data_IF_268437049492
#
_entry.id   IF_268437049492
#
_cell.length_a   1.000
_cell.length_b   1.000
_cell.length_c   1.000
_cell.angle_alpha   90.00
_cell.angle_beta   90.00
_cell.angle_gamma   90.00
#
_symmetry.space_group_name_H-M   'P 1'
#
loop_
_entity.id
_entity.type
_entity.pdbx_description
1 polymer ?
#
# COMPACT_ATOMS: atom_id res chain seq x y z
N UNK A 1 -22.53 -26.78 -17.48
CA UNK A 1 -22.25 -25.32 -17.45
C UNK A 1 -21.37 -25.40 -16.35
N UNK A 2 -20.12 -25.26 -16.03
CA UNK A 2 -19.23 -25.61 -14.63
C UNK A 2 -19.43 -23.97 -13.68
N UNK A 3 -20.09 -25.09 -12.33
CA UNK A 3 -19.96 -23.87 -11.25
C UNK A 3 -18.57 -22.99 -10.65
N UNK A 4 -18.42 -21.90 -10.87
CA UNK A 4 -17.48 -21.29 -10.59
C UNK A 4 -16.75 -21.90 -9.53
N UNK A 5 -15.63 -22.20 -9.39
CA UNK A 5 -15.04 -22.36 -7.99
C UNK A 5 -15.35 -21.30 -7.12
N UNK A 6 -15.38 -21.71 -5.79
CA UNK A 6 -15.60 -20.56 -4.54
C UNK A 6 -14.18 -19.93 -4.50
N UNK A 7 -14.40 -18.08 -4.42
CA UNK A 7 -13.32 -17.49 -4.18
C UNK A 7 -13.98 -16.11 -3.72
N UNK A 8 -12.48 -14.99 -3.15
CA UNK A 8 -13.00 -13.93 -3.17
C UNK A 8 -12.40 -13.69 -4.26
N UNK A 9 -13.07 -12.08 -4.54
CA UNK A 9 -12.41 -11.40 -5.58
C UNK A 9 -12.14 -9.57 -5.58
N UNK A 10 -11.60 -8.88 -5.32
CA UNK A 10 -11.43 -7.63 -5.05
C UNK A 10 -11.04 -6.93 -6.19
N UNK A 11 -11.92 -5.85 -6.60
CA UNK A 11 -12.18 -4.97 -7.87
C UNK A 11 -12.14 -3.71 -7.60
N UNK A 12 -10.61 -2.92 -8.00
CA UNK A 12 -10.76 -1.49 -7.59
C UNK A 12 -11.39 -0.41 -8.90
N UNK A 13 -11.80 0.51 -8.51
CA UNK A 13 -12.33 1.36 -9.59
C UNK A 13 -11.20 2.00 -9.97
N UNK A 14 -10.00 2.20 -9.11
CA UNK A 14 -8.86 2.95 -9.25
C UNK A 14 -7.81 2.46 -8.95
N UNK A 15 -6.99 2.43 -9.72
CA UNK A 15 -5.37 1.98 -9.08
C UNK A 15 -4.43 2.63 -8.62
N UNK A 16 -4.74 4.37 -8.59
CA UNK A 16 -3.56 5.72 -9.37
C UNK A 16 -4.29 6.31 -8.34
N UNK A 17 -4.51 6.93 -6.56
CA UNK A 17 -4.62 8.05 -6.17
C UNK A 17 -3.50 9.07 -5.53
N UNK A 18 -4.27 10.41 -5.56
CA UNK A 18 -3.71 11.08 -4.79
C UNK A 18 -3.94 11.35 -3.31
N UNK A 19 -3.73 12.63 -2.53
CA UNK A 19 -3.68 12.46 -1.14
C UNK A 19 -5.67 12.90 -1.22
N UNK A 20 -6.17 12.59 0.30
CA UNK A 20 -7.11 12.80 0.51
C UNK A 20 -8.51 12.06 -0.84
N UNK A 21 -8.03 11.66 -1.60
CA UNK A 21 -9.17 11.00 -2.50
C UNK A 21 -9.90 9.69 -1.73
N UNK A 22 -10.87 8.89 -2.68
CA UNK A 22 -11.37 8.13 -2.16
C UNK A 22 -10.95 6.85 -2.51
N UNK A 23 -10.62 6.16 -2.21
CA UNK A 23 -10.41 4.17 -2.70
C UNK A 23 -11.77 3.80 -2.54
N UNK A 24 -12.30 3.52 -3.78
CA UNK A 24 -13.48 2.62 -4.06
C UNK A 24 -13.85 1.24 -4.86
N UNK A 25 -14.30 0.71 -4.38
CA UNK A 25 -13.96 -1.13 -5.22
C UNK A 25 -15.36 -1.37 -4.45
N UNK A 26 -15.41 -2.92 -4.70
CA UNK A 26 -16.33 -4.53 -4.25
C UNK A 26 -15.27 -5.39 -4.04
N UNK A 27 -15.90 -5.99 -3.03
CA UNK A 27 -15.24 -7.78 -2.68
C UNK A 27 -16.56 -8.55 -3.52
N UNK A 28 -16.07 -9.12 -4.47
CA UNK A 28 -17.45 -10.57 -5.14
C UNK A 28 -16.63 -11.34 -3.86
N UNK A 29 -17.56 -12.52 -3.94
CA UNK A 29 -17.83 -13.32 -2.84
C UNK A 29 -18.50 -14.42 -3.79
N UNK A 30 -18.15 -15.29 -4.16
CA UNK A 30 -18.13 -16.91 -4.91
C UNK A 30 -18.32 -18.23 -4.97
N UNK A 31 -19.34 -18.90 -4.24
CA UNK A 31 -19.59 -20.28 -3.74
C UNK A 31 -19.80 -20.23 -2.17
N UNK A 32 -19.60 -21.43 -1.84
CA UNK A 32 -19.32 -21.44 -0.06
C UNK A 32 -18.13 -21.58 0.03
N UNK A 33 -17.72 -20.16 0.99
CA UNK A 33 -16.04 -20.64 1.75
C UNK A 33 -16.18 -20.95 2.99
N UNK A 34 -15.18 -21.52 3.34
CA UNK A 34 -14.84 -22.25 4.82
C UNK A 34 -14.58 -21.46 5.81
N UNK A 35 -14.67 -19.95 5.42
CA UNK A 35 -14.00 -18.92 6.18
C UNK A 35 -15.23 -18.41 7.03
N UNK A 36 -15.39 -18.20 8.74
CA UNK A 36 -16.58 -17.68 9.57
C UNK A 36 -16.53 -16.59 9.42
N UNK A 37 -15.66 -15.74 9.19
CA UNK A 37 -15.66 -14.39 9.38
C UNK A 37 -14.69 -13.85 8.19
N UNK A 38 -14.73 -13.22 7.30
CA UNK A 38 -13.72 -12.26 6.77
C UNK A 38 -13.14 -10.65 7.17
N UNK A 39 -12.25 -9.93 6.83
CA UNK A 39 -12.29 -8.70 6.89
C UNK A 39 -10.93 -7.77 5.58
N UNK A 40 -12.47 -6.92 5.62
CA UNK A 40 -11.07 -6.31 4.57
C UNK A 40 -10.70 -4.81 4.94
N UNK A 41 -9.53 -4.60 4.60
CA UNK A 41 -8.13 -4.43 4.95
C UNK A 41 -7.81 -2.74 3.45
N UNK A 42 -7.08 -1.92 4.56
CA UNK A 42 -6.35 -1.30 3.38
C UNK A 42 -5.35 -1.08 4.55
N UNK A 43 -4.09 -0.91 4.03
CA UNK A 43 -2.92 -0.73 4.50
C UNK A 43 -1.94 -0.64 3.75
N UNK A 44 -0.60 -0.13 4.53
CA UNK A 44 0.45 0.02 3.66
C UNK A 44 1.62 -0.88 4.13
N UNK A 45 2.93 -1.09 3.56
CA UNK A 45 3.59 -2.04 4.36
C UNK A 45 5.03 -1.65 3.55
N UNK A 46 6.37 -1.52 4.42
CA UNK A 46 7.84 -1.59 4.06
C UNK A 46 8.36 -3.17 3.49
N UNK A 47 8.77 -3.04 2.46
CA UNK A 47 9.90 -4.32 2.60
C UNK A 47 11.32 -3.72 1.58
N UNK A 48 12.47 -5.10 1.58
CA UNK A 48 13.16 -4.95 1.58
C UNK A 48 14.88 -5.01 2.05
N UNK A 49 16.17 -4.26 2.22
CA UNK A 49 16.78 -4.34 3.15
C UNK A 49 16.34 -3.48 4.17
N UNK A 50 15.66 -2.65 4.43
CA UNK A 50 15.36 -2.54 5.77
C UNK A 50 14.48 -2.89 6.36
N UNK A 51 13.79 -2.05 7.82
CA UNK A 51 12.78 -2.70 8.18
C UNK A 51 11.72 -3.13 7.93
N UNK A 52 11.10 -4.23 7.72
CA UNK A 52 9.59 -4.24 6.93
C UNK A 52 8.26 -3.85 8.39
N UNK A 53 7.65 -3.13 7.55
CA UNK A 53 6.84 -2.28 9.14
C UNK A 53 5.64 -2.50 7.91
N UNK A 54 4.45 -3.07 8.77
CA UNK A 54 2.77 -3.09 7.92
C UNK A 54 2.21 -1.94 9.06
N UNK A 55 1.36 -1.46 8.34
CA UNK A 55 0.14 -0.20 8.98
C UNK A 55 -1.22 -0.64 8.42
N UNK A 56 -1.55 -1.03 8.89
CA UNK A 56 -3.77 -1.72 8.90
C UNK A 56 -4.08 -0.06 9.30
N UNK A 57 -4.90 0.95 8.36
CA UNK A 57 -5.47 2.05 8.21
C UNK A 57 -6.89 1.76 8.25
N UNK A 58 -7.48 0.85 7.35
CA UNK A 58 -8.76 0.40 7.53
C UNK A 58 -9.28 -0.64 7.73
N UNK A 59 -10.23 -1.43 8.42
CA UNK A 59 -10.87 -2.11 8.47
C UNK A 59 -12.21 -2.30 8.74
N UNK A 60 -12.69 -3.64 7.85
CA UNK A 60 -14.23 -3.36 7.98
C UNK A 60 -14.46 -5.37 7.82
N UNK A 61 -15.18 -5.36 8.69
CA UNK A 61 -15.67 -6.52 8.85
C UNK A 61 -16.51 -7.14 7.68
N UNK A 62 -16.62 -7.93 7.47
CA UNK A 62 -17.99 -8.81 5.84
C UNK A 62 -17.98 -10.36 6.13
N UNK A 63 -18.86 -10.73 5.45
CA UNK A 63 -19.42 -11.65 5.93
C UNK A 63 -19.37 -12.86 4.71
N UNK A 64 -18.88 -14.03 5.27
CA UNK A 64 -18.83 -14.79 4.05
C UNK A 64 -19.97 -15.23 3.16
N UNK A 65 -20.99 -14.92 4.14
CA UNK A 65 -22.23 -15.26 2.78
C UNK A 65 -22.78 -14.08 2.07
N UNK A 66 -22.06 -12.23 2.04
CA UNK A 66 -22.25 -11.92 1.09
C UNK A 66 -21.91 -11.96 0.05
N UNK A 67 -22.66 -11.73 -1.35
CA UNK A 67 -22.40 -12.26 -2.65
C UNK A 67 -21.15 -11.03 -3.22
N UNK A 68 -21.36 -9.47 -2.93
CA UNK A 68 -20.85 -8.31 -3.26
C UNK A 68 -20.88 -7.59 -2.09
N UNK A 69 -19.65 -6.92 -1.44
CA UNK A 69 -19.77 -6.00 -0.67
C UNK A 69 -18.93 -4.80 -1.13
N UNK A 70 -19.59 -3.74 -1.38
CA UNK A 70 -18.59 -2.08 -1.56
C UNK A 70 -17.57 -1.96 -0.60
N UNK A 71 -17.04 -1.04 -0.93
CA UNK A 71 -16.67 0.15 0.02
C UNK A 71 -15.92 1.23 -0.70
N UNK A 72 -16.03 1.90 0.52
CA UNK A 72 -15.54 3.65 -0.42
C UNK A 72 -14.51 4.33 1.18
N UNK A 73 -12.92 4.60 0.86
CA UNK A 73 -12.41 4.90 2.14
C UNK A 73 -11.58 6.36 1.99
N UNK A 74 -11.77 7.70 2.91
CA UNK A 74 -10.45 8.01 2.20
C UNK A 74 -8.93 7.65 3.06
N UNK A 75 -8.45 8.44 1.40
CA UNK A 75 -6.92 7.65 2.06
C UNK A 75 -6.14 9.05 2.89
N UNK A 76 -5.21 8.71 3.23
CA UNK A 76 -4.51 10.06 4.31
C UNK A 76 -3.99 11.03 3.33
N UNK A 77 -3.29 11.83 4.34
CA UNK A 77 -1.90 12.54 3.06
C UNK A 77 -0.70 11.82 3.03
N UNK A 78 0.04 10.74 3.43
CA UNK A 78 0.57 9.96 3.37
C UNK A 78 0.63 8.70 4.09
N UNK A 79 1.62 7.61 4.44
CA UNK A 79 2.66 7.60 3.18
C UNK A 79 2.51 7.57 1.65
N UNK A 80 3.41 8.04 0.67
CA UNK A 80 3.35 7.61 -0.88
C UNK A 80 4.30 6.76 -1.07
N UNK A 81 3.71 5.78 -1.94
CA UNK A 81 3.95 4.57 -2.64
C UNK A 81 5.49 5.10 -3.24
N UNK A 82 6.49 4.09 -3.25
CA UNK A 82 7.69 4.51 -3.94
C UNK A 82 8.16 3.41 -4.26
N UNK A 83 9.05 2.90 -4.94
CA UNK A 83 10.13 1.51 -4.96
C UNK A 83 11.47 2.49 -5.41
N UNK A 84 12.34 1.71 -4.78
CA UNK A 84 13.48 2.15 -4.58
C UNK A 84 14.59 0.73 -4.79
N UNK A 85 15.90 0.64 -5.21
CA UNK A 85 16.56 -0.03 -4.77
C UNK A 85 16.97 -1.47 -3.80
N UNK A 86 16.54 -0.17 -2.47
CA UNK A 86 16.55 -0.60 -0.89
C UNK A 86 15.64 -0.97 -0.09
N UNK A 87 14.87 -0.21 -0.21
CA UNK A 87 13.26 -0.17 0.33
C UNK A 87 11.78 0.32 -0.52
N UNK A 88 11.03 -0.64 -0.49
CA UNK A 88 9.51 0.21 -1.07
C UNK A 88 8.70 0.35 -0.48
N UNK A 89 7.87 1.22 -0.57
CA UNK A 89 6.34 1.23 0.49
C UNK A 89 5.85 1.24 -0.58
N UNK A 90 4.74 0.25 -0.18
CA UNK A 90 3.24 -0.17 -0.82
C UNK A 90 2.33 -0.17 -0.43
N UNK A 91 0.77 0.28 -1.60
CA UNK A 91 -0.57 0.07 -0.58
C UNK A 91 -0.99 -1.46 -1.04
N UNK A 92 -1.85 -1.93 -0.35
CA UNK A 92 -2.86 -2.36 -0.77
C UNK A 92 -4.10 -2.42 -0.08
N UNK A 93 -5.09 -3.18 -0.63
CA UNK A 93 -6.47 -4.27 -0.31
C UNK A 93 -6.06 -5.51 -0.26
N UNK A 94 -6.66 -6.08 1.48
CA UNK A 94 -6.80 -7.61 1.40
C UNK A 94 -8.15 -7.40 1.84
N UNK A 95 -8.34 -8.82 1.55
CA UNK A 95 -9.53 -9.90 2.23
C UNK A 95 -8.34 -10.67 3.30
N UNK A 96 -8.62 -10.55 4.37
CA UNK A 96 -8.48 -11.45 5.24
C UNK A 96 -9.12 -12.52 5.67
N UNK A 97 -8.95 -14.06 6.46
CA UNK A 97 -10.17 -14.94 7.01
C UNK A 97 -10.00 -14.75 8.09
N UNK A 98 -10.28 -15.61 9.13
CA UNK A 98 -10.44 -15.36 10.87
C UNK A 98 -9.11 -15.71 11.15
N UNK A 99 -8.07 -16.50 10.34
CA UNK A 99 -7.01 -17.40 10.70
C UNK A 99 -5.81 -16.31 10.03
N UNK A 100 -6.32 -14.89 9.67
CA UNK A 100 -5.26 -13.75 9.17
C UNK A 100 -4.98 -14.46 7.47
N UNK A 101 -5.72 -15.61 7.13
CA UNK A 101 -4.74 -15.60 5.66
C UNK A 101 -5.20 -15.03 4.67
N UNK A 102 -4.46 -14.16 4.09
CA UNK A 102 -5.03 -13.37 2.82
C UNK A 102 -5.75 -14.11 1.84
N UNK A 103 -7.37 -14.04 1.09
CA UNK A 103 -7.84 -14.31 0.43
C UNK A 103 -7.76 -13.93 -0.90
N UNK A 104 -7.45 -12.93 -0.86
CA UNK A 104 -6.95 -12.13 -2.16
C UNK A 104 -6.44 -10.42 -1.27
N UNK A 105 -5.62 -10.28 -2.20
CA UNK A 105 -4.86 -8.79 -2.33
C UNK A 105 -5.02 -8.42 -3.47
N UNK A 106 -5.01 -6.76 -3.58
CA UNK A 106 -4.67 -5.64 -4.57
C UNK A 106 -4.19 -4.78 -4.54
N UNK A 107 -2.76 -4.43 -4.81
CA UNK A 107 -2.04 -3.27 -4.95
C UNK A 107 -2.48 -1.84 -5.62
N UNK A 108 -2.28 -0.87 -4.56
CA UNK A 108 -2.57 0.22 -5.51
C UNK A 108 -1.41 1.13 -5.63
N UNK A 109 -1.59 2.14 -5.87
CA UNK A 109 -0.62 3.94 -5.90
C UNK A 109 -1.14 4.82 -4.95
N UNK A 110 -0.48 5.66 -4.05
CA UNK A 110 -0.96 6.60 -3.15
C UNK A 110 0.35 7.93 -3.67
N UNK A 111 -0.07 8.64 -4.53
CA UNK A 111 1.17 9.58 -4.90
C UNK A 111 0.66 10.89 -5.19
N UNK A 112 1.36 11.91 -4.82
CA UNK A 112 0.79 13.34 -4.96
C UNK A 112 0.62 13.42 -6.40
N UNK A 113 1.03 12.86 -7.35
CA UNK A 113 0.84 12.96 -8.76
C UNK A 113 -0.48 12.22 -9.72
N UNK A 114 -0.65 11.08 -8.62
CA UNK A 114 -1.09 9.60 -9.07
C UNK A 114 -0.28 8.56 -10.05
N UNK A 115 1.15 9.44 -10.20
CA UNK A 115 1.88 8.13 -10.80
C UNK A 115 3.01 7.82 -9.48
N UNK A 116 3.69 6.41 -10.02
CA UNK A 116 4.60 5.85 -9.13
C UNK A 116 5.92 6.86 -8.67
N UNK A 117 6.06 6.88 -7.98
CA UNK A 117 7.35 7.80 -7.50
C UNK A 117 8.59 6.75 -7.57
N UNK A 118 9.55 6.78 -8.62
CA UNK A 118 10.63 5.93 -8.81
C UNK A 118 11.81 7.10 -7.87
N UNK A 119 12.51 6.02 -6.47
CA UNK A 119 13.56 6.42 -6.32
C UNK A 119 14.73 5.99 -7.03
N UNK A 120 15.46 7.61 -7.78
CA UNK A 120 16.67 7.24 -8.14
C UNK A 120 17.87 7.23 -7.43
N UNK A 121 18.78 5.83 -7.33
CA UNK A 121 19.81 6.24 -6.27
C UNK A 121 20.74 7.57 -6.88
N UNK A 122 20.99 8.29 -5.94
CA UNK A 122 22.02 9.15 -5.39
C UNK A 122 23.00 9.45 -6.83
N UNK A 123 23.16 9.54 -7.07
CA UNK A 123 24.64 10.21 -7.98
C UNK A 123 25.54 10.89 -6.96
N UNK A 124 26.48 10.17 -6.75
CA UNK A 124 27.32 10.68 -5.50
C UNK A 124 27.78 11.81 -6.34
N UNK A 125 26.99 13.14 -5.47
CA UNK A 125 27.43 14.82 -5.93
C UNK A 125 28.57 14.71 -4.97
N UNK A 126 29.66 14.10 -5.25
CA UNK A 126 31.02 14.33 -5.17
C UNK A 126 31.26 16.00 -4.75
N UNK A 127 31.14 16.88 -3.80
CA UNK A 127 31.27 18.29 -3.96
C UNK A 127 32.70 18.58 -4.68
N UNK A 128 31.85 19.33 -6.09
CA UNK A 128 32.99 20.09 -6.65
C UNK A 128 33.31 21.32 -6.12
N UNK A 129 34.02 21.45 -5.02
CA UNK A 129 34.15 22.56 -4.37
C UNK A 129 35.29 21.78 -3.15
N UNK A 130 36.41 22.97 -2.75
CA UNK A 130 36.88 23.23 -1.67
C UNK A 130 35.98 23.74 -1.08
N UNK A 131 35.80 23.17 0.05
CA UNK A 131 34.95 23.79 1.11
C UNK A 131 35.96 23.78 2.53
N UNK A 132 36.91 24.60 2.25
CA UNK A 132 37.76 24.97 3.25
C UNK A 132 36.80 25.66 4.35
N UNK A 133 36.76 24.38 5.20
CA UNK A 133 36.11 25.05 6.75
C UNK A 133 36.78 25.35 7.51
N UNK A 134 37.00 26.36 8.57
CA UNK A 134 37.89 26.85 9.23
C UNK A 134 39.69 27.57 8.95
N UNK A 135 39.35 28.54 8.64
CA UNK A 135 40.82 29.53 9.08
C UNK A 135 40.07 30.86 10.06
N UNK A 136 40.09 30.30 11.73
CA UNK A 136 40.16 30.96 12.79
C UNK A 136 41.67 31.31 12.86
N UNK A 137 41.73 32.74 12.18
CA UNK A 137 43.18 33.20 12.90
C UNK A 137 42.25 34.37 14.05
N UNK A 138 43.43 33.96 15.37
CA UNK A 138 42.80 34.90 16.56
C UNK A 138 44.19 35.04 17.02
N UNK A 139 44.54 36.19 16.69
CA UNK A 139 45.89 36.75 17.41
C UNK A 139 45.43 37.68 18.12
N UNK A 140 46.84 37.98 19.44
CA UNK A 140 46.76 38.41 20.56
C UNK A 140 46.55 37.48 22.11
#
# INVERSE_FOLDING_TARGET
>A
MSTPSPGVEIELDHFHHQPFQELTGRVRITGSLPAKKMELRVFWFTRGRGDEEAKVLHRQEISPHDSLVPFAWKLPPAPYSFAGKLITLAWAVEVVDEKEQSLDLVPFLLSPSGEEMQLEALKDSTPKGKVAIFSVERNS
#
